data_IF_070619926876
#
_entry.id   IF_070619926876
#
_cell.length_a   1.000
_cell.length_b   1.000
_cell.length_c   1.000
_cell.angle_alpha   90.00
_cell.angle_beta   90.00
_cell.angle_gamma   90.00
#
_symmetry.space_group_name_H-M   'P 1'
#
loop_
_entity.id
_entity.type
_entity.pdbx_description
1 polymer ?
#
# COMPACT_ATOMS: atom_id res chain seq x y z
N UNK A 1 -10.25 4.51 19.45
CA UNK A 1 -10.06 3.73 18.92
C UNK A 1 -8.61 3.37 19.15
N UNK A 2 -8.13 1.90 19.32
CA UNK A 2 -6.57 1.72 19.47
C UNK A 2 -5.77 1.70 18.33
N UNK A 3 -4.60 2.83 18.45
CA UNK A 3 -3.49 2.96 17.34
C UNK A 3 -2.50 1.74 17.71
N UNK A 4 -2.11 1.26 16.33
CA UNK A 4 -0.67 0.52 16.70
C UNK A 4 -0.14 0.82 15.52
N UNK A 5 1.72 1.40 16.06
CA UNK A 5 2.40 1.29 15.27
C UNK A 5 3.93 0.86 15.73
N UNK A 6 4.41 0.07 14.57
CA UNK A 6 5.87 -0.41 14.84
C UNK A 6 6.46 0.25 13.45
N UNK A 7 7.98 0.17 14.00
CA UNK A 7 9.05 0.63 13.28
C UNK A 7 9.63 -0.30 13.11
N UNK A 8 10.83 -1.04 12.22
CA UNK A 8 12.07 -2.08 11.95
C UNK A 8 12.92 -1.15 10.85
N UNK A 9 14.08 -1.60 11.19
CA UNK A 9 15.10 -1.65 10.29
C UNK A 9 15.27 -2.78 9.48
N UNK A 10 15.53 -2.28 7.91
CA UNK A 10 15.29 -3.33 6.98
C UNK A 10 16.53 -3.66 6.05
N UNK A 11 17.13 -4.35 5.53
CA UNK A 11 18.11 -4.67 4.87
C UNK A 11 17.97 -4.15 3.19
N UNK A 12 16.90 -3.60 3.07
CA UNK A 12 16.17 -2.72 1.82
C UNK A 12 16.52 -1.03 0.93
N UNK A 13 16.79 -0.83 0.38
CA UNK A 13 16.93 0.87 0.14
C UNK A 13 15.26 1.14 0.14
N UNK A 14 14.79 2.83 0.53
CA UNK A 14 13.68 3.13 1.00
C UNK A 14 13.03 3.38 -0.51
N UNK A 15 13.47 3.51 -1.80
CA UNK A 15 13.04 3.23 -3.44
C UNK A 15 12.36 1.76 -3.34
N UNK A 16 13.10 0.45 -2.72
CA UNK A 16 12.43 -0.49 -2.98
C UNK A 16 11.49 -1.22 -1.99
N UNK A 17 11.15 -0.58 -0.60
CA UNK A 17 10.70 -0.06 -0.17
C UNK A 17 9.28 0.31 -0.54
N UNK A 18 9.28 1.39 -1.11
CA UNK A 18 8.17 2.67 -1.72
C UNK A 18 7.53 1.74 -2.88
N UNK A 19 8.41 1.04 -3.55
CA UNK A 19 8.04 0.20 -5.22
C UNK A 19 7.11 -0.84 -4.60
N UNK A 20 7.48 -1.28 -3.69
CA UNK A 20 6.35 -2.41 -2.95
C UNK A 20 5.45 -2.40 -2.89
N UNK A 21 5.11 -0.94 -2.03
CA UNK A 21 3.62 -0.19 -1.18
C UNK A 21 2.88 0.21 -2.09
N UNK A 22 3.76 1.14 -3.54
CA UNK A 22 3.12 2.05 -4.22
C UNK A 22 2.25 1.06 -5.21
N UNK A 23 2.76 -0.05 -5.38
CA UNK A 23 1.84 -1.44 -6.32
C UNK A 23 0.93 -2.00 -5.30
N UNK A 24 -0.15 -1.13 -4.85
CA UNK A 24 -1.07 -1.72 -4.01
C UNK A 24 -2.07 -2.93 -4.51
N UNK A 25 -1.37 -2.74 -6.16
CA UNK A 25 -2.56 -4.07 -6.34
C UNK A 25 -1.78 -5.88 -6.57
N UNK A 26 -1.04 -5.68 -5.94
CA UNK A 26 0.06 -6.98 -5.42
C UNK A 26 -0.46 -7.51 -3.88
N UNK A 27 -0.77 -6.39 -3.27
CA UNK A 27 -1.05 -6.33 -1.82
C UNK A 27 -1.68 -7.74 -1.39
N UNK A 28 -2.61 -8.69 -2.44
CA UNK A 28 -3.43 -9.88 -1.81
C UNK A 28 -2.27 -10.94 -2.09
N UNK A 29 -0.27 -10.70 -2.94
CA UNK A 29 0.39 -11.88 -3.06
C UNK A 29 1.16 -11.52 -1.64
N UNK A 30 1.03 -10.36 -0.55
CA UNK A 30 2.25 -10.47 0.39
C UNK A 30 1.61 -10.05 1.32
N UNK A 31 0.05 -8.78 1.52
CA UNK A 31 -0.48 -8.55 2.55
C UNK A 31 -1.09 -9.61 3.57
N UNK A 32 -0.86 -10.37 4.49
CA UNK A 32 -1.68 -11.49 5.16
C UNK A 32 -3.26 -10.39 5.82
N UNK A 33 -4.69 -11.06 5.38
CA UNK A 33 -5.67 -10.91 5.61
C UNK A 33 -6.36 -10.06 4.24
N UNK A 34 -5.05 -9.76 3.57
CA UNK A 34 -5.97 -9.48 2.03
C UNK A 34 -5.67 -10.76 0.86
N UNK A 35 -6.84 -10.95 0.65
CA UNK A 35 -7.34 -11.99 -0.40
C UNK A 35 -7.79 -11.25 -1.98
N UNK A 36 -7.87 -10.12 -1.59
CA UNK A 36 -8.63 -9.18 -3.09
C UNK A 36 -8.23 -7.72 -3.01
N UNK A 37 -7.66 -7.30 -4.08
CA UNK A 37 -7.49 -5.56 -4.14
C UNK A 37 -8.04 -4.91 -5.16
N UNK A 38 -8.92 -4.20 -5.52
CA UNK A 38 -9.55 -3.45 -6.24
C UNK A 38 -9.24 -2.14 -6.26
N UNK A 39 -8.94 -1.60 -7.11
CA UNK A 39 -8.82 -0.03 -7.58
C UNK A 39 -10.01 0.55 -7.92
N UNK A 40 -10.84 1.46 -7.49
CA UNK A 40 -12.14 1.87 -7.56
C UNK A 40 -11.59 3.18 -8.36
N UNK A 41 -10.87 4.15 -7.54
CA UNK A 41 -10.70 5.18 -8.77
C UNK A 41 -9.29 5.81 -8.68
N UNK A 42 -8.70 6.48 -9.22
CA UNK A 42 -7.81 7.48 -9.40
C UNK A 42 -7.80 8.69 -9.83
N UNK A 43 -7.24 9.36 -8.74
CA UNK A 43 -7.71 11.31 -9.12
C UNK A 43 -6.33 11.57 -8.93
N UNK A 44 -5.78 12.10 -9.32
CA UNK A 44 -4.56 13.60 -9.34
C UNK A 44 -5.01 14.86 -8.33
N UNK A 45 -4.44 14.58 -7.36
CA UNK A 45 -4.30 16.02 -6.58
C UNK A 45 -2.63 16.41 -6.61
N UNK A 46 -2.33 17.93 -7.65
CA UNK A 46 -1.59 18.37 -7.69
C UNK A 46 -0.21 17.49 -8.16
N UNK A 47 0.75 17.23 -7.47
CA UNK A 47 1.53 16.61 -7.59
C UNK A 47 1.22 14.92 -7.13
N UNK A 48 0.63 14.62 -6.66
CA UNK A 48 0.06 13.58 -6.07
C UNK A 48 -0.94 12.74 -6.67
N UNK A 49 -0.60 11.25 -6.57
CA UNK A 49 -2.18 10.16 -7.07
C UNK A 49 -2.87 9.64 -5.70
N UNK A 50 -3.91 10.27 -6.02
CA UNK A 50 -4.99 9.47 -5.27
C UNK A 50 -5.38 8.37 -5.40
N UNK A 51 -5.21 7.33 -5.03
CA UNK A 51 -6.02 5.83 -5.00
C UNK A 51 -6.99 5.14 -4.28
N UNK A 52 -8.24 5.22 -4.68
CA UNK A 52 -9.34 5.00 -3.40
C UNK A 52 -9.29 3.26 -3.87
N UNK A 53 -9.39 2.31 -3.40
CA UNK A 53 -9.28 1.09 -3.32
C UNK A 53 -10.26 0.08 -2.08
N UNK A 54 -11.26 -0.78 -2.54
CA UNK A 54 -11.79 -1.96 -1.63
C UNK A 54 -10.84 -3.24 -1.66
N UNK A 55 -10.55 -3.57 -0.11
CA UNK A 55 -9.71 -4.39 0.16
C UNK A 55 -11.06 -5.61 1.14
N UNK A 56 -10.74 -6.99 0.69
CA UNK A 56 -11.33 -7.67 1.26
C UNK A 56 -10.61 -9.36 1.87
#
# INVERSE_FOLDING_TARGET
>A
MPEFRTTRRLAHSAEAMFDLVADVERYPEFVPFCEVLQVRGRRSEGELEVLVADMT
#
